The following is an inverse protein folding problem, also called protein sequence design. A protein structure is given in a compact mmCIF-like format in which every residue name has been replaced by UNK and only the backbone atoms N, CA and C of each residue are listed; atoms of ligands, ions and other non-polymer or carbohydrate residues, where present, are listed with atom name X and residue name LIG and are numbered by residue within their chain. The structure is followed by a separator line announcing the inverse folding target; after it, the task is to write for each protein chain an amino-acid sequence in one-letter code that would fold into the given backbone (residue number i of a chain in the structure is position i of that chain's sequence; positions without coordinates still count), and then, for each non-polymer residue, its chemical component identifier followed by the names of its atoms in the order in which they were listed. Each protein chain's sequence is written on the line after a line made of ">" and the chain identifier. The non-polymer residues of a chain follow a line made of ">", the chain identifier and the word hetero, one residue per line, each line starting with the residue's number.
data_IF_646539394860
#
_entry.id   IF_646539394860
#
_cell.length_a   1.000
_cell.length_b   1.000
_cell.length_c   1.000
_cell.angle_alpha   90.00
_cell.angle_beta   90.00
_cell.angle_gamma   90.00
#
_symmetry.space_group_name_H-M   'P 1'
#
loop_
_entity.id
_entity.type
_entity.pdbx_description
1 polymer ?
#
# COMPACT_ATOMS: atom_id res chain seq x y z
N UNK A 1 -7.27 8.85 31.04
CA UNK A 1 -5.96 8.60 29.93
C UNK A 1 -6.29 7.97 29.16
N UNK A 2 -7.45 8.29 27.73
CA UNK A 2 -7.33 7.08 26.81
C UNK A 2 -7.95 8.08 25.35
N UNK A 3 -7.45 8.79 25.24
CA UNK A 3 -7.71 9.74 23.69
C UNK A 3 -6.57 9.71 23.52
N UNK A 4 -6.08 8.73 22.97
CA UNK A 4 -4.71 8.94 22.28
C UNK A 4 -4.63 7.64 20.78
N UNK A 5 -5.96 7.45 20.97
CA UNK A 5 -6.89 6.44 20.51
C UNK A 5 -7.22 6.07 18.99
N UNK A 6 -7.37 6.87 18.00
CA UNK A 6 -7.80 6.77 16.97
C UNK A 6 -7.46 7.43 16.27
N UNK A 7 -7.15 8.73 16.21
CA UNK A 7 -6.17 9.85 15.37
C UNK A 7 -4.52 9.27 15.25
N UNK A 8 -4.37 8.93 16.23
CA UNK A 8 -2.67 7.87 16.29
C UNK A 8 -2.36 6.97 15.25
N UNK A 9 -3.96 6.04 16.04
CA UNK A 9 -3.98 4.64 15.24
C UNK A 9 -3.83 5.13 13.53
N UNK A 10 -4.94 5.54 13.11
CA UNK A 10 -5.17 6.39 11.35
C UNK A 10 -3.75 6.76 11.13
N UNK A 11 -3.00 7.52 11.81
CA UNK A 11 -2.06 8.13 11.52
C UNK A 11 -1.29 7.44 11.39
N UNK A 12 -0.85 6.11 12.02
CA UNK A 12 -0.02 4.95 11.91
C UNK A 12 -0.21 4.03 10.85
N UNK A 13 -1.20 3.78 11.03
CA UNK A 13 -1.65 2.70 9.60
C UNK A 13 -1.24 3.34 8.20
N UNK A 14 -1.79 5.13 8.18
CA UNK A 14 -1.27 6.06 7.27
C UNK A 14 -0.21 5.75 6.52
N UNK A 15 0.71 6.17 7.75
CA UNK A 15 2.60 6.02 7.49
C UNK A 15 2.88 4.44 7.18
N UNK A 16 2.32 3.53 8.02
CA UNK A 16 2.77 2.23 7.42
C UNK A 16 2.12 1.87 5.99
N UNK A 17 1.29 2.32 5.53
CA UNK A 17 0.48 1.83 4.18
C UNK A 17 1.42 3.12 2.74
N UNK A 18 2.14 4.18 3.31
CA UNK A 18 3.12 5.18 2.45
C UNK A 18 4.21 4.11 2.40
N UNK A 19 4.60 3.84 4.01
CA UNK A 19 6.05 3.56 3.32
C UNK A 19 5.95 1.83 2.68
N UNK A 20 4.90 1.13 3.07
CA UNK A 20 4.91 0.11 2.12
C UNK A 20 4.40 0.19 0.73
N UNK A 21 4.10 1.51 0.30
CA UNK A 21 4.00 1.44 -1.26
C UNK A 21 5.47 2.10 -1.60
N UNK A 22 6.04 3.06 -0.94
CA UNK A 22 7.18 3.78 -0.98
C UNK A 22 8.32 2.84 -1.40
N UNK A 23 8.42 1.94 -0.96
CA UNK A 23 9.26 0.19 -0.90
C UNK A 23 9.03 -0.11 -2.02
N UNK A 24 7.49 -0.64 -2.28
CA UNK A 24 7.10 -1.08 -3.21
C UNK A 24 7.26 -0.28 -4.91
N UNK A 25 7.12 0.89 -4.77
CA UNK A 25 7.80 1.47 -5.80
C UNK A 25 8.92 1.50 -5.84
N UNK A 26 9.65 1.85 -4.89
CA UNK A 26 11.30 1.66 -5.11
C UNK A 26 11.99 -0.02 -5.83
N UNK A 27 11.24 -0.75 -5.17
CA UNK A 27 11.14 -2.35 -5.94
C UNK A 27 11.19 -2.70 -6.94
N UNK A 28 10.18 -1.76 -7.86
CA UNK A 28 9.53 -1.52 -9.12
C UNK A 28 10.70 -1.14 -9.88
N UNK A 29 11.29 -0.21 -9.65
CA UNK A 29 12.12 0.65 -10.27
C UNK A 29 13.55 -0.25 -10.40
N UNK A 30 13.93 -0.75 -9.03
CA UNK A 30 15.03 -1.18 -9.13
C UNK A 30 14.69 -2.97 -10.50
N UNK A 31 13.68 -3.37 -10.36
CA UNK A 31 13.49 -4.03 -11.25
C UNK A 31 13.35 -4.06 -12.72
N UNK A 32 12.77 -2.03 -13.33
CA UNK A 32 12.94 -2.13 -14.36
C UNK A 32 14.50 -1.97 -14.89
N UNK A 33 15.79 -1.68 -14.04
CA UNK A 33 17.06 -1.32 -14.17
C UNK A 33 17.41 -2.13 -15.30
N UNK A 34 18.00 -1.67 -16.17
CA UNK A 34 18.95 -2.06 -16.96
C UNK A 34 20.46 -2.57 -16.71
N UNK A 35 20.73 -2.25 -15.76
CA UNK A 35 21.89 -2.33 -15.04
C UNK A 35 22.87 -3.84 -16.11
N UNK A 36 22.04 -4.76 -15.36
CA UNK A 36 22.48 -6.31 -15.45
C UNK A 36 22.49 -6.19 -17.10
N UNK A 37 21.72 -5.59 -18.08
CA UNK A 37 21.83 -5.58 -19.68
C UNK A 37 23.37 -5.27 -19.98
N UNK A 38 23.39 -3.62 -19.60
CA UNK A 38 24.20 -2.88 -19.18
C UNK A 38 25.47 -3.84 -19.31
N UNK A 39 25.86 -4.64 -17.92
CA UNK A 39 26.91 -5.18 -17.82
C UNK A 39 27.53 -6.55 -18.33
N UNK A 40 25.69 -7.40 -19.05
CA UNK A 40 26.00 -8.27 -19.78
C UNK A 40 27.18 -7.67 -21.13
N UNK A 41 26.46 -6.84 -21.59
CA UNK A 41 27.13 -5.81 -22.83
C UNK A 41 28.78 -5.33 -22.63
N UNK A 42 28.59 -4.56 -21.37
CA UNK A 42 30.24 -4.07 -21.37
C UNK A 42 30.98 -5.29 -21.46
N UNK A 43 30.61 -6.39 -20.29
CA UNK A 43 31.76 -7.67 -20.40
C UNK A 43 32.01 -8.59 -21.82
N UNK A 44 30.91 -8.32 -22.61
CA UNK A 44 30.98 -8.92 -23.99
C UNK A 44 32.01 -7.83 -25.11
N UNK A 45 31.59 -6.61 -24.89
CA UNK A 45 32.81 -5.37 -25.15
C UNK A 45 33.87 -5.64 -24.97
N UNK A 46 34.42 -6.10 -23.14
CA UNK A 46 35.55 -6.12 -22.91
C UNK A 46 36.25 -7.57 -23.60
N UNK A 47 35.89 -8.47 -23.43
CA UNK A 47 35.63 -9.74 -24.27
C UNK A 47 36.22 -9.59 -25.59
N UNK A 48 36.01 -8.88 -26.68
CA UNK A 48 36.03 -8.53 -27.68
C UNK A 48 37.14 -7.49 -28.08
N UNK A 49 37.26 -6.28 -26.95
CA UNK A 49 38.73 -5.74 -26.79
C UNK A 49 40.16 -6.29 -26.17
N UNK A 50 39.90 -7.77 -25.60
CA UNK A 50 40.70 -8.57 -25.06
C UNK A 50 41.00 -9.64 -26.31
N UNK A 51 39.96 -9.91 -26.96
CA UNK A 51 40.69 -10.55 -28.23
C UNK A 51 41.43 -10.28 -29.56
N UNK A 52 40.88 -8.56 -29.68
CA UNK A 52 41.80 -7.64 -30.53
C UNK A 52 42.99 -7.71 -29.66
N UNK A 53 43.14 -7.09 -28.70
CA UNK A 53 44.52 -7.28 -28.25
C UNK A 53 45.42 -8.26 -28.19
N UNK A 54 44.91 -9.13 -27.91
CA UNK A 54 45.84 -10.74 -27.94
C UNK A 54 45.92 -10.81 -29.54
N UNK A 55 45.24 -10.65 -30.87
CA UNK A 55 45.81 -10.22 -32.13
C UNK A 55 46.48 -9.50 -32.69
N UNK A 56 46.68 -8.81 -31.54
CA UNK A 56 47.77 -7.17 -32.07
C UNK A 56 49.04 -7.41 -31.66
N UNK A 57 49.09 -8.61 -30.47
CA UNK A 57 51.14 -8.87 -30.33
C UNK A 57 51.02 -10.40 -30.13
N UNK A 58 49.92 -11.72 -29.92
CA UNK A 58 50.29 -12.74 -30.42
C UNK A 58 50.62 -13.24 -31.33
N UNK A 59 51.41 -14.29 -31.64
CA UNK A 59 51.60 -15.79 -33.13
C UNK A 59 50.12 -15.75 -33.20
N UNK A 60 50.23 -16.07 -34.77
CA UNK A 60 48.99 -16.43 -35.37
C UNK A 60 48.41 -17.21 -35.07
N UNK A 61 49.51 -18.37 -34.87
CA UNK A 61 49.41 -19.84 -34.53
C UNK A 61 48.42 -19.45 -33.01
N UNK A 62 48.38 -19.07 -32.20
CA UNK A 62 47.59 -18.85 -31.16
C UNK A 62 46.54 -18.34 -31.10
N UNK A 63 45.84 -17.49 -32.35
CA UNK A 63 44.55 -16.86 -32.45
C UNK A 63 43.68 -17.40 -32.22
N UNK A 64 43.50 -18.51 -32.43
CA UNK A 64 42.76 -19.98 -32.03
C UNK A 64 42.03 -19.87 -30.59
N UNK A 65 42.81 -19.76 -29.91
CA UNK A 65 42.48 -19.65 -28.30
C UNK A 65 43.03 -18.29 -27.75
N UNK A 66 41.87 -17.59 -27.56
CA UNK A 66 41.73 -16.50 -26.74
C UNK A 66 42.01 -16.70 -25.36
N UNK A 67 42.72 -16.13 -24.43
CA UNK A 67 43.29 -16.26 -22.93
C UNK A 67 41.74 -15.66 -22.51
N UNK A 68 41.64 -15.85 -21.10
CA UNK A 68 40.91 -15.19 -20.52
C UNK A 68 41.24 -13.41 -20.14
N UNK A 69 40.24 -12.46 -19.92
CA UNK A 69 40.52 -11.13 -20.09
C UNK A 69 42.25 -10.30 -19.25
N UNK A 70 41.65 -11.31 -17.95
CA UNK A 70 42.81 -10.81 -17.13
C UNK A 70 44.51 -11.51 -17.19
N UNK A 71 44.25 -12.56 -18.10
CA UNK A 71 45.12 -13.41 -18.59
C UNK A 71 45.87 -12.48 -19.82
N UNK A 72 44.90 -11.94 -21.13
CA UNK A 72 45.59 -10.88 -21.95
C UNK A 72 46.09 -9.70 -21.39
N UNK A 73 45.70 -9.21 -20.02
CA UNK A 73 46.07 -8.08 -19.81
C UNK A 73 47.46 -8.03 -19.16
N UNK A 74 47.05 -9.32 -18.30
CA UNK A 74 49.08 -9.14 -17.57
C UNK A 74 49.60 -9.54 -18.66
N UNK A 75 49.35 -10.53 -20.21
CA UNK A 75 49.86 -10.73 -20.92
C UNK A 75 50.95 -9.42 -21.58
N UNK A 76 49.63 -8.09 -21.31
CA UNK A 76 49.99 -7.40 -22.43
C UNK A 76 50.95 -6.37 -21.06
N UNK A 77 50.71 -6.36 -20.37
CA UNK A 77 51.63 -5.49 -19.08
C UNK A 77 52.97 -6.29 -19.40
N UNK A 78 53.66 -7.39 -19.30
CA UNK A 78 54.73 -7.94 -19.70
C UNK A 78 54.98 -8.08 -20.79
N UNK A 79 54.85 -7.17 -21.85
CA UNK A 79 55.31 -7.18 -23.02
C UNK A 79 56.53 -5.60 -22.76
N UNK A 80 57.81 -6.63 -22.79
CA UNK A 80 58.56 -4.71 -22.68
C UNK A 80 58.37 -4.24 -24.36
N UNK A 81 58.46 -3.40 -24.62
CA UNK A 81 58.61 -2.97 -26.16
C UNK A 81 59.66 -3.08 -26.94
N UNK A 82 59.39 -3.85 -28.11
CA UNK A 82 60.46 -4.40 -29.03
C UNK A 82 61.37 -3.20 -29.55
N UNK A 83 62.65 -3.21 -29.03
CA UNK A 83 63.47 -2.11 -29.29
C UNK A 83 63.91 -1.99 -30.90
N UNK A 84 63.40 -1.04 -31.48
CA UNK A 84 64.15 -0.43 -32.83
C UNK A 84 64.44 -1.34 -33.89
N UNK A 85 63.39 -1.72 -34.62
CA UNK A 85 62.98 -2.11 -35.94
C UNK A 85 62.01 -0.75 -36.55
N UNK A 86 62.43 -0.22 -37.34
CA UNK A 86 61.66 1.26 -38.27
C UNK A 86 60.42 0.63 -38.71
N UNK A 87 59.50 -0.50 -38.42
CA UNK A 87 58.14 -0.37 -38.68
C UNK A 87 57.48 -0.52 -37.20
N UNK A 88 58.06 -0.12 -36.03
CA UNK A 88 58.22 0.16 -34.65
C UNK A 88 56.48 1.40 -34.78
N UNK A 89 56.71 2.35 -35.37
CA UNK A 89 55.31 3.36 -34.91
C UNK A 89 54.34 3.22 -35.03
N UNK A 90 53.85 2.52 -36.15
CA UNK A 90 52.34 1.96 -36.45
C UNK A 90 51.47 0.85 -35.51
N UNK A 91 52.55 -0.36 -35.20
CA UNK A 91 52.05 -1.35 -34.97
C UNK A 91 51.67 -1.30 -33.23
N UNK A 92 53.05 -0.39 -32.78
CA UNK A 92 52.86 -0.07 -31.18
C UNK A 92 51.92 0.88 -30.84
N UNK A 93 51.61 1.55 -31.71
CA UNK A 93 51.02 3.14 -31.99
C UNK A 93 49.37 1.77 -31.80
N UNK A 94 48.88 0.86 -32.71
CA UNK A 94 47.89 -0.18 -33.01
C UNK A 94 47.65 -0.69 -31.35
N UNK A 95 48.37 -1.29 -31.15
CA UNK A 95 48.71 -2.05 -29.68
C UNK A 95 48.46 -1.15 -28.65
N UNK A 96 49.14 0.29 -28.31
CA UNK A 96 48.65 0.58 -27.01
C UNK A 96 47.03 1.23 -27.53
N UNK A 97 46.96 1.60 -28.61
CA UNK A 97 45.65 1.94 -28.86
C UNK A 97 44.15 0.67 -28.34
N UNK A 98 44.46 -0.78 -28.58
CA UNK A 98 43.60 -2.17 -28.09
C UNK A 98 43.69 -2.61 -26.93
N UNK A 99 45.21 -1.82 -25.77
CA UNK A 99 45.06 -1.60 -24.95
C UNK A 99 44.42 -0.79 -24.02
N UNK A 100 44.52 0.31 -24.34
CA UNK A 100 43.55 1.38 -23.67
C UNK A 100 42.52 1.30 -23.87
N UNK A 101 41.82 0.81 -25.01
CA UNK A 101 40.56 0.34 -25.48
C UNK A 101 40.57 -0.82 -24.04
N UNK A 102 40.68 -1.89 -23.86
CA UNK A 102 40.84 -2.71 -23.14
C UNK A 102 40.66 -2.30 -21.19
N UNK A 103 41.46 -1.49 -21.28
CA UNK A 103 41.27 -0.57 -20.12
C UNK A 103 39.95 0.15 -19.73
N UNK A 104 39.76 0.67 -20.91
CA UNK A 104 38.21 1.50 -20.75
C UNK A 104 37.50 0.47 -20.51
N UNK A 105 37.07 -0.74 -21.19
CA UNK A 105 36.29 -1.67 -21.26
C UNK A 105 36.25 -2.56 -19.66
N UNK A 106 37.06 -2.80 -19.44
CA UNK A 106 37.83 -3.71 -18.02
C UNK A 106 36.81 -2.38 -16.92
N UNK A 107 37.11 -0.80 -17.16
CA UNK A 107 36.75 0.03 -16.22
C UNK A 107 35.58 0.52 -15.91
N UNK A 108 34.64 0.02 -17.29
CA UNK A 108 33.21 -0.35 -17.62
C UNK A 108 32.61 -0.72 -17.11
N UNK A 109 33.19 -2.45 -16.90
CA UNK A 109 32.46 -3.77 -16.29
C UNK A 109 32.75 -3.13 -15.05
N UNK A 110 33.83 -2.58 -14.52
CA UNK A 110 33.64 -2.56 -12.74
C UNK A 110 32.90 -2.10 -12.10
N UNK A 111 32.76 -0.72 -12.84
CA UNK A 111 31.51 0.26 -12.90
C UNK A 111 30.46 -0.35 -12.27
N UNK A 112 30.13 -1.10 -13.97
CA UNK A 112 28.51 -1.05 -13.69
C UNK A 112 28.80 -2.46 -12.92
N UNK A 113 29.70 -3.24 -12.25
CA UNK A 113 29.45 -4.65 -11.82
C UNK A 113 29.59 -4.14 -9.99
N UNK A 114 29.96 -3.13 -9.58
CA UNK A 114 29.94 -2.29 -8.72
C UNK A 114 28.08 -1.90 -8.63
N UNK A 115 27.71 -1.16 -9.73
CA UNK A 115 26.24 -0.79 -9.32
C UNK A 115 24.90 -2.03 -9.65
N UNK A 116 25.33 -3.09 -10.19
CA UNK A 116 24.52 -4.03 -9.92
C UNK A 116 24.38 -4.52 -8.60
N UNK A 117 25.82 -4.71 -8.27
CA UNK A 117 25.83 -5.92 -6.43
C UNK A 117 25.19 -4.17 -5.64
N UNK A 118 25.18 -3.10 -5.85
CA UNK A 118 24.90 -2.07 -5.32
C UNK A 118 23.22 -2.03 -4.79
N UNK A 119 22.60 -2.53 -6.49
CA UNK A 119 21.24 -2.16 -6.80
C UNK A 119 20.64 -3.63 -6.26
N UNK A 120 21.41 -5.09 -6.01
CA UNK A 120 20.83 -6.21 -5.72
C UNK A 120 20.84 -5.99 -3.72
N UNK A 121 21.87 -5.29 -3.29
CA UNK A 121 22.14 -5.04 -1.41
C UNK A 121 20.63 -4.21 -1.19
N UNK A 122 20.55 -3.22 -2.20
CA UNK A 122 19.16 -2.57 -2.05
C UNK A 122 18.08 -3.09 -2.27
N UNK A 123 18.02 -3.98 -2.96
CA UNK A 123 16.77 -4.96 -2.83
C UNK A 123 16.48 -5.65 -1.63
N UNK A 124 17.95 -6.58 -1.68
CA UNK A 124 17.62 -7.34 -0.56
C UNK A 124 17.33 -6.57 0.94
N UNK A 125 18.10 -5.07 1.26
CA UNK A 125 17.14 -4.61 2.34
C UNK A 125 16.27 -4.13 2.36
N UNK A 126 15.45 -3.49 1.26
CA UNK A 126 14.10 -2.95 0.80
C UNK A 126 13.09 -4.64 0.61
N UNK A 127 13.66 -5.65 0.58
CA UNK A 127 12.46 -6.84 0.67
C UNK A 127 12.83 -7.01 2.29
N UNK A 128 13.44 -7.32 3.00
CA UNK A 128 13.81 -7.13 4.61
C UNK A 128 12.76 -5.84 5.11
N UNK A 129 13.24 -4.80 4.50
CA UNK A 129 12.22 -3.38 5.38
C UNK A 129 10.69 -3.98 4.74
N UNK A 130 10.22 -4.77 3.95
CA UNK A 130 9.09 -4.85 3.65
C UNK A 130 8.40 -5.90 4.20
N UNK A 131 9.15 -6.55 4.34
CA UNK A 131 8.51 -7.72 5.79
C UNK A 131 8.87 -7.78 6.45
N UNK A 132 9.45 -6.38 7.32
CA UNK A 132 9.10 -6.18 8.75
C UNK A 132 7.91 -5.43 8.56
N UNK A 133 7.75 -4.33 7.91
CA UNK A 133 6.77 -3.48 8.02
C UNK A 133 4.98 -4.46 7.43
N UNK A 134 5.22 -5.33 6.80
CA UNK A 134 3.68 -6.49 6.82
C UNK A 134 3.61 -7.10 7.88
N UNK A 135 5.10 -7.72 8.77
CA UNK A 135 5.05 -8.35 9.94
C UNK A 135 4.16 -7.39 11.12
N UNK A 136 4.76 -6.29 11.14
CA UNK A 136 4.03 -4.95 12.09
C UNK A 136 2.66 -4.98 11.56
N UNK A 137 2.58 -5.56 10.42
CA UNK A 137 0.87 -5.21 9.84
C UNK A 137 -0.02 -3.80 10.17
N UNK A 138 -0.93 -3.46 10.27
CA UNK A 138 -1.21 -2.06 10.27
C UNK A 138 -1.12 -1.82 11.84
N UNK A 139 -0.08 -1.92 12.74
CA UNK A 139 -0.07 -1.60 13.86
C UNK A 139 -0.97 -1.96 15.09
N UNK A 140 -1.74 -2.76 14.04
CA UNK A 140 -2.39 -3.61 15.12
C UNK A 140 -2.35 -5.23 15.29
N UNK A 141 -2.94 -5.46 16.35
CA UNK A 141 -2.82 -7.53 16.73
C UNK A 141 -4.02 -7.76 15.83
N UNK A 142 -3.75 -9.11 14.74
CA UNK A 142 -4.69 -9.56 13.63
C UNK A 142 -5.56 -10.83 14.98
N UNK A 143 -6.51 -9.83 15.64
CA UNK A 143 -7.15 -10.55 16.67
C UNK A 143 -8.92 -9.73 16.62
N UNK A 144 -9.98 -10.35 17.10
CA UNK A 144 -11.12 -9.42 17.10
C UNK A 144 -11.07 -8.29 17.93
N UNK A 145 -10.27 -8.55 18.85
CA UNK A 145 -9.96 -7.11 19.98
C UNK A 145 -9.02 -6.17 18.71
N UNK A 146 -8.52 -6.43 18.28
CA UNK A 146 -7.71 -5.45 17.37
C UNK A 146 -8.88 -4.99 16.04
N UNK A 147 -9.63 -5.93 15.53
CA UNK A 147 -10.06 -5.49 14.85
C UNK A 147 -11.61 -4.41 15.56
N UNK A 148 -12.32 -4.53 16.74
CA UNK A 148 -12.78 -3.73 17.79
C UNK A 148 -11.64 -2.57 17.98
N UNK A 149 -10.94 -2.25 18.04
CA UNK A 149 -10.30 -1.46 17.68
C UNK A 149 -10.64 -0.05 16.70
N UNK A 150 -9.74 -0.90 15.01
CA UNK A 150 -9.93 -0.06 14.04
C UNK A 150 -11.52 -0.01 14.11
N UNK A 151 -12.55 -0.73 14.42
CA UNK A 151 -13.94 -0.04 13.87
C UNK A 151 -14.02 1.15 15.00
N UNK A 152 -13.44 1.06 16.12
CA UNK A 152 -13.90 2.58 17.07
C UNK A 152 -13.00 3.37 16.78
N UNK A 153 -11.94 3.29 16.04
CA UNK A 153 -11.20 4.16 15.17
C UNK A 153 -11.93 4.93 14.06
N UNK A 154 -12.49 4.35 13.42
CA UNK A 154 -13.30 4.16 12.50
C UNK A 154 -14.75 5.56 12.76
N UNK A 155 -15.18 4.79 13.73
CA UNK A 155 -16.73 5.28 14.60
C UNK A 155 -16.22 6.72 15.27
N UNK A 156 -14.70 6.42 15.70
CA UNK A 156 -14.35 7.78 16.09
C UNK A 156 -13.98 9.19 14.59
N UNK A 157 -13.25 8.57 13.55
CA UNK A 157 -13.20 9.46 12.29
C UNK A 157 -14.46 9.94 11.64
N UNK A 158 -15.37 9.18 11.82
CA UNK A 158 -16.76 9.34 11.13
C UNK A 158 -17.86 10.46 11.95
N UNK A 159 -17.73 10.26 13.70
CA UNK A 159 -18.08 11.31 14.02
C UNK A 159 -17.48 12.51 14.09
N UNK A 160 -16.18 12.72 13.92
CA UNK A 160 -15.03 13.89 13.44
C UNK A 160 -15.73 14.77 11.94
N UNK A 161 -15.45 13.93 11.01
CA UNK A 161 -16.21 13.87 10.19
C UNK A 161 -17.43 14.53 10.00
N UNK A 162 -18.57 14.21 10.68
CA UNK A 162 -19.60 14.47 10.97
C UNK A 162 -19.63 16.38 11.54
N UNK A 163 -18.51 15.86 12.95
CA UNK A 163 -19.03 17.90 13.29
C UNK A 163 -18.19 18.77 12.05
N UNK A 164 -16.75 18.33 11.77
CA UNK A 164 -16.35 19.58 10.35
C UNK A 164 -17.50 19.84 9.52
N UNK A 165 -18.21 18.71 9.05
CA UNK A 165 -19.14 18.91 7.53
C UNK A 165 -20.66 19.50 8.44
N UNK A 166 -20.96 20.06 9.68
CA UNK A 166 -21.85 20.59 10.47
C UNK A 166 -21.23 22.00 10.49
N UNK A 167 -20.03 22.33 10.48
CA UNK A 167 -19.10 23.45 10.41
C UNK A 167 -19.23 24.30 9.18
N UNK A 168 -18.81 23.35 8.19
CA UNK A 168 -18.81 23.66 7.00
C UNK A 168 -20.46 23.95 6.80
N UNK A 169 -21.50 23.75 6.58
CA UNK A 169 -22.72 23.65 6.89
C UNK A 169 -23.22 25.30 7.38
N UNK A 170 -22.53 24.89 9.15
CA UNK A 170 -22.58 26.30 9.60
C UNK A 170 -21.94 27.86 9.17
N UNK A 171 -20.83 27.74 8.29
CA UNK A 171 -20.19 28.87 7.73
C UNK A 171 -21.12 29.33 6.54
N UNK A 172 -21.42 28.25 5.72
CA UNK A 172 -21.90 28.28 4.61
C UNK A 172 -23.82 29.87 5.26
N UNK A 173 -24.67 28.95 6.43
CA UNK A 173 -25.10 29.68 6.43
C UNK A 173 -25.07 31.11 7.12
N UNK A 174 -23.59 30.99 7.55
CA UNK A 174 -23.67 32.65 7.70
C UNK A 174 -22.92 33.66 7.07
N UNK A 175 -22.54 33.02 5.60
CA UNK A 175 -22.73 34.03 4.87
C UNK A 175 -23.76 34.63 3.97
N UNK A 176 -24.88 33.85 4.68
CA UNK A 176 -26.73 35.57 4.89
C UNK A 176 -26.43 36.42 5.12
N UNK A 177 -25.55 36.37 6.97
CA UNK A 177 -25.73 37.81 7.32
C UNK A 177 -24.90 39.27 7.09
N UNK A 178 -23.53 38.30 6.39
CA UNK A 178 -22.95 39.56 5.17
C UNK A 178 -24.28 39.74 4.15
N UNK A 179 -25.07 38.99 3.16
CA UNK A 179 -25.73 39.73 2.26
C UNK A 179 -26.97 40.41 2.93
N UNK A 180 -27.39 40.31 4.07
CA UNK A 180 -28.29 41.14 4.99
C UNK A 180 -27.63 42.08 5.63
N UNK A 181 -26.27 42.74 6.05
CA UNK A 181 -25.57 44.06 6.15
C UNK A 181 -24.92 44.47 4.64
N UNK A 182 -25.33 43.71 3.62
CA UNK A 182 -25.27 44.29 2.32
C UNK A 182 -26.35 44.92 2.27
N UNK A 183 -27.48 44.37 1.89
CA UNK A 183 -28.64 45.19 1.88
C UNK A 183 -29.19 46.07 2.58
N UNK A 184 -29.23 46.04 4.42
CA UNK A 184 -29.00 47.29 4.73
C UNK A 184 -28.04 48.38 4.81
N UNK A 185 -27.20 48.21 3.79
CA UNK A 185 -26.39 49.12 3.59
C UNK A 185 -27.12 50.05 2.33
N UNK A 186 -26.93 49.14 1.31
CA UNK A 186 -28.11 49.45 0.14
C UNK A 186 -29.69 50.45 0.52
N UNK A 187 -30.00 49.62 1.61
CA UNK A 187 -31.47 50.70 1.46
C UNK A 187 -30.85 51.97 2.73
N UNK A 188 -29.93 52.16 3.04
CA UNK A 188 -29.83 52.91 4.21
C UNK A 188 -29.16 54.01 3.18
N UNK A 189 -28.57 53.53 1.87
CA UNK A 189 -27.72 54.75 1.15
C UNK A 189 -29.23 55.03 0.09
N UNK A 190 -29.79 54.46 -0.38
CA UNK A 190 -30.97 54.44 -1.26
C UNK A 190 -32.10 55.91 0.00
N UNK A 191 -32.16 55.52 1.28
CA UNK A 191 -32.94 56.22 2.15
C UNK A 191 -32.37 57.57 2.49
N UNK A 192 -31.28 57.85 2.31
CA UNK A 192 -30.43 59.18 1.92
C UNK A 192 -30.32 59.96 0.65
N UNK A 193 -30.42 59.03 -0.06
CA UNK A 193 -30.17 59.81 -1.64
C UNK A 193 -31.86 60.44 -1.87
N UNK A 194 -32.91 59.42 -1.44
CA UNK A 194 -34.44 59.96 -1.46
C UNK A 194 -34.52 61.02 -0.92
N UNK A 195 -33.81 61.39 0.49
CA UNK A 195 -33.95 62.91 1.37
C UNK A 195 -32.99 63.48 0.68
N UNK A 196 -32.11 63.19 0.10
CA UNK A 196 -31.37 64.40 -0.92
C UNK A 196 -32.27 65.12 -1.76
N UNK A 197 -32.66 64.32 -2.79
CA UNK A 197 -34.07 64.16 -3.42
C UNK A 197 -35.11 65.27 -3.72
N UNK A 198 -35.33 65.17 -2.07
CA UNK A 198 -36.51 65.98 -1.48
C UNK A 198 -36.03 67.03 -0.80
N UNK A 199 -34.61 67.35 -0.35
CA UNK A 199 -34.00 68.54 -0.09
C UNK A 199 -33.94 69.43 -1.05
N UNK A 200 -33.63 68.73 -2.73
CA UNK A 200 -33.44 69.69 -3.64
C UNK A 200 -35.03 70.43 -3.94
N UNK A 201 -36.12 69.71 -3.79
CA UNK A 201 -37.29 70.10 -3.88
C UNK A 201 -37.78 70.98 -2.45
N UNK A 202 -37.03 71.59 -2.11
CA UNK A 202 -37.22 72.42 -0.69
C UNK A 202 -38.33 72.09 0.03
N UNK A 203 -38.60 70.37 0.56
CA UNK A 203 -39.35 69.82 1.63
C UNK A 203 -37.71 69.08 2.37
N UNK A 204 -37.68 70.24 3.62
CA UNK A 204 -36.82 69.69 4.13
C UNK A 204 -36.95 68.74 5.82
N UNK A 205 -36.92 67.99 6.54
CA UNK A 205 -36.92 67.65 8.14
C UNK A 205 -35.60 67.40 8.31
N UNK A 206 -34.76 68.29 8.52
CA UNK A 206 -33.29 68.28 9.20
C UNK A 206 -33.09 66.92 10.10
N UNK A 207 -34.30 66.51 10.93
CA UNK A 207 -34.43 65.58 12.07
C UNK A 207 -34.17 64.51 11.00
N UNK A 208 -35.03 64.17 9.84
CA UNK A 208 -35.14 62.94 9.35
C UNK A 208 -33.95 63.12 8.58
N UNK A 209 -33.21 63.76 8.36
CA UNK A 209 -31.95 63.42 7.42
C UNK A 209 -30.62 63.50 8.07
N UNK A 210 -30.63 63.93 9.61
CA UNK A 210 -29.66 63.49 10.68
C UNK A 210 -29.80 62.30 11.20
N UNK A 211 -31.13 61.66 10.99
CA UNK A 211 -31.32 60.30 11.15
C UNK A 211 -30.62 59.27 10.02
N UNK A 212 -31.29 59.59 9.04
CA UNK A 212 -30.90 59.01 7.84
C UNK A 212 -29.06 58.53 7.91
N UNK A 213 -28.22 59.79 7.63
CA UNK A 213 -27.00 60.30 8.03
C UNK A 213 -26.42 58.94 9.18
N UNK A 214 -26.79 58.90 10.38
CA UNK A 214 -27.01 58.06 11.49
C UNK A 214 -26.62 56.84 10.86
N UNK A 215 -28.02 56.42 10.64
CA UNK A 215 -28.05 55.08 9.83
C UNK A 215 -26.98 54.20 8.79
N UNK A 216 -26.72 55.27 7.91
CA UNK A 216 -25.58 55.47 6.95
C UNK A 216 -24.57 55.41 7.45
N UNK A 217 -24.50 55.82 8.30
CA UNK A 217 -22.88 55.61 8.99
C UNK A 217 -23.04 54.00 9.68
N UNK A 218 -24.12 53.96 10.46
CA UNK A 218 -24.32 52.97 11.08
C UNK A 218 -23.77 51.54 10.35
N UNK A 219 -24.26 51.45 9.21
CA UNK A 219 -24.76 50.71 8.20
C UNK A 219 -22.98 50.28 7.66
N UNK A 220 -22.67 51.82 7.14
CA UNK A 220 -21.13 51.22 6.68
C UNK A 220 -20.26 51.20 7.79
N UNK A 221 -20.25 51.09 8.95
CA UNK A 221 -19.48 50.80 10.21
C UNK A 221 -19.73 48.45 9.91
N UNK A 222 -21.07 48.48 9.60
CA UNK A 222 -21.22 47.26 9.97
C UNK A 222 -20.90 46.27 8.68
N UNK A 223 -20.98 46.92 7.46
CA UNK A 223 -20.33 46.51 6.30
C UNK A 223 -18.94 46.95 6.02
N UNK A 224 -18.01 47.36 6.45
CA UNK A 224 -16.94 47.41 6.46
C UNK A 224 -16.11 46.74 7.12
N UNK A 225 -16.43 45.28 8.22
CA UNK A 225 -16.14 44.04 8.85
C UNK A 225 -15.86 43.09 7.64
N UNK A 226 -17.23 43.14 7.05
CA UNK A 226 -16.83 41.81 6.18
C UNK A 226 -16.19 41.41 5.25
N UNK A 227 -15.36 42.40 4.87
CA UNK A 227 -14.27 42.00 3.80
C UNK A 227 -12.99 40.76 4.45
N UNK A 228 -12.56 41.08 5.86
CA UNK A 228 -11.97 40.91 6.55
C UNK A 228 -12.56 39.31 7.13
N UNK A 229 -13.63 39.13 7.57
CA UNK A 229 -14.34 38.37 7.60
C UNK A 229 -14.72 37.68 6.94
N UNK A 230 -14.96 37.69 5.56
CA UNK A 230 -15.30 36.88 4.38
C UNK A 230 -13.67 36.30 4.20
N UNK A 231 -13.03 36.87 4.01
CA UNK A 231 -11.60 36.45 3.82
C UNK A 231 -11.23 35.30 4.58
N UNK A 232 -11.61 35.65 6.04
CA UNK A 232 -10.94 34.67 7.22
C UNK A 232 -11.70 33.37 6.87
N UNK A 233 -13.55 34.13 6.50
CA UNK A 233 -14.72 32.68 6.22
C UNK A 233 -14.40 31.98 4.93
N UNK A 234 -13.48 32.75 4.06
CA UNK A 234 -13.10 31.56 2.74
C UNK A 234 -11.79 30.58 3.31
N UNK A 235 -10.87 31.65 3.81
CA UNK A 235 -10.09 30.51 4.52
C UNK A 235 -10.24 29.58 5.74
N UNK A 236 -10.90 29.31 6.39
CA UNK A 236 -11.53 28.51 7.26
C UNK A 236 -12.37 27.34 6.51
N UNK A 237 -13.48 28.14 5.68
CA UNK A 237 -13.97 26.88 4.55
C UNK A 237 -12.99 26.42 4.06
N UNK A 238 -12.24 26.72 3.22
CA UNK A 238 -10.72 25.72 2.60
C UNK A 238 -10.16 24.99 3.77
N UNK A 239 -10.32 25.43 4.54
CA UNK A 239 -9.43 24.40 6.21
C UNK A 239 -10.15 23.41 6.70
N UNK A 240 -11.16 23.27 6.76
CA UNK A 240 -12.00 22.55 6.81
C UNK A 240 -12.43 21.66 5.46
N UNK A 241 -12.59 21.97 4.42
CA UNK A 241 -12.79 21.48 3.41
C UNK A 241 -11.33 20.39 3.04
N UNK A 242 -10.21 20.97 3.46
CA UNK A 242 -9.05 20.26 3.53
C UNK A 242 -9.14 18.82 4.81
N UNK A 243 -9.41 19.23 5.62
CA UNK A 243 -9.34 18.17 7.10
C UNK A 243 -10.65 17.60 7.10
N UNK A 244 -12.15 18.02 6.07
CA UNK A 244 -13.06 16.86 5.69
C UNK A 244 -12.53 15.65 4.70
N UNK A 245 -11.85 16.21 3.74
CA UNK A 245 -10.71 15.31 2.32
C UNK A 245 -9.60 14.33 3.61
N UNK A 246 -8.73 15.31 4.42
CA UNK A 246 -7.76 13.99 5.28
C UNK A 246 -9.00 12.55 5.89
N UNK A 247 -9.90 13.44 7.13
CA UNK A 247 -10.39 12.69 7.51
C UNK A 247 -11.26 11.45 6.42
N UNK A 248 -11.90 11.57 5.33
CA UNK A 248 -12.58 10.62 4.56
C UNK A 248 -11.58 9.65 4.17
N UNK A 249 -10.30 10.14 3.44
CA UNK A 249 -9.12 9.47 3.49
C UNK A 249 -8.71 8.18 4.45
N UNK A 250 -8.54 9.11 5.70
CA UNK A 250 -7.97 7.98 6.90
C UNK A 250 -9.34 7.50 7.59
N UNK A 251 -10.62 7.22 7.22
CA UNK A 251 -11.68 6.77 7.14
C UNK A 251 -11.04 5.03 6.10
N UNK A 252 -11.18 5.53 4.89
CA UNK A 252 -11.01 4.74 3.80
C UNK A 252 -9.63 3.17 4.25
N UNK A 253 -8.73 4.38 4.43
CA UNK A 253 -7.38 3.68 4.85
C UNK A 253 -7.66 2.82 6.10
N UNK A 254 -8.63 3.22 6.89
CA UNK A 254 -9.32 2.48 8.49
C UNK A 254 -9.56 1.20 8.41
N UNK A 255 -10.58 1.30 7.11
CA UNK A 255 -11.46 0.30 6.74
C UNK A 255 -11.25 -0.43 6.14
N UNK A 256 -10.10 0.10 4.83
CA UNK A 256 -9.45 -0.95 4.19
C UNK A 256 -8.28 -2.20 5.01
N UNK A 257 -8.04 -1.75 6.00
CA UNK A 257 -6.83 -2.51 6.81
C UNK A 257 -7.88 -3.04 7.62
N UNK A 258 -9.07 -3.09 8.04
CA UNK A 258 -10.31 -3.41 9.07
C UNK A 258 -10.56 -4.55 8.42
N UNK A 259 -11.11 -4.84 6.79
CA UNK A 259 -11.08 -5.59 5.96
C UNK A 259 -10.06 -6.55 5.60
N UNK A 260 -8.75 -6.45 5.77
CA UNK A 260 -7.70 -7.42 6.14
C UNK A 260 -7.45 -8.22 7.43
N UNK A 261 -7.84 -7.45 8.50
CA UNK A 261 -7.64 -8.01 9.86
C UNK A 261 -8.83 -8.89 10.01
N UNK A 262 -9.86 -8.23 9.31
CA UNK A 262 -11.04 -9.56 9.58
C UNK A 262 -10.97 -10.91 8.83
N UNK A 263 -10.30 -10.32 7.44
CA UNK A 263 -9.60 -11.63 6.48
C UNK A 263 -9.20 -12.57 7.25
N UNK A 264 -7.76 -11.98 8.01
CA UNK A 264 -6.84 -13.23 8.47
C UNK A 264 -7.36 -13.10 9.95
N UNK A 265 -8.33 -13.05 10.81
CA UNK A 265 -8.89 -13.53 11.98
C UNK A 265 -10.14 -14.16 11.70
N UNK A 266 -10.57 -14.17 10.48
CA UNK A 266 -11.91 -15.33 9.79
C UNK A 266 -11.00 -16.63 9.43
N UNK A 267 -9.75 -16.65 8.69
CA UNK A 267 -9.28 -17.45 8.11
C UNK A 267 -8.28 -18.30 9.24
N UNK A 268 -8.04 -17.72 10.66
CA UNK A 268 -7.27 -18.61 11.96
C UNK A 268 -8.63 -18.94 12.66
N UNK A 269 -9.93 -17.84 12.71
CA UNK A 269 -10.90 -19.01 13.03
C UNK A 269 -11.11 -20.17 12.57
N UNK A 270 -10.94 -20.24 11.11
CA UNK A 270 -11.49 -20.88 10.24
C UNK A 270 -10.75 -22.51 9.97
N UNK A 271 -9.32 -22.28 10.36
CA UNK A 271 -7.96 -23.18 10.59
C UNK A 271 -8.10 -24.12 12.19
N UNK A 272 -8.86 -22.98 12.89
CA UNK A 272 -8.86 -23.92 14.09
C UNK A 272 -10.40 -24.63 14.35
N UNK A 273 -11.25 -24.21 13.69
CA UNK A 273 -12.92 -25.15 13.93
C UNK A 273 -12.29 -26.26 13.28
N UNK A 274 -11.65 -26.51 12.08
CA UNK A 274 -11.35 -27.58 11.20
C UNK A 274 -10.44 -28.04 11.83
N UNK A 275 -9.32 -27.82 12.62
CA UNK A 275 -8.36 -28.44 13.80
C UNK A 275 -9.86 -29.75 14.51
N UNK A 276 -10.49 -28.63 15.11
CA UNK A 276 -11.17 -29.18 16.37
C UNK A 276 -11.88 -30.33 15.49
N UNK A 277 -12.93 -29.64 14.08
CA UNK A 277 -13.43 -30.93 13.56
C UNK A 277 -12.84 -32.42 13.60
N UNK A 278 -11.23 -32.04 13.21
CA UNK A 278 -10.59 -33.02 12.23
C UNK A 278 -10.36 -34.08 14.03
N UNK A 279 -9.97 -33.29 15.12
CA UNK A 279 -9.54 -33.92 16.48
C UNK A 279 -10.97 -34.49 17.23
N UNK A 280 -12.13 -33.94 16.53
CA UNK A 280 -13.69 -34.42 16.94
C UNK A 280 -14.29 -36.26 16.18
N UNK A 281 -13.55 -35.89 14.74
CA UNK A 281 -14.10 -36.90 13.92
C UNK A 281 -12.79 -38.60 14.28
N UNK A 282 -11.49 -38.00 14.43
CA UNK A 282 -10.29 -38.75 14.58
C UNK A 282 -10.63 -39.26 16.37
N UNK A 283 -11.12 -38.64 16.82
CA UNK A 283 -10.96 -39.00 18.68
C UNK A 283 -11.73 -39.90 19.03
N UNK A 284 -11.34 -40.41 20.07
CA UNK A 284 -11.81 -41.66 20.56
C UNK A 284 -13.04 -41.57 20.67
N UNK A 285 -13.54 -40.52 21.05
CA UNK A 285 -14.98 -40.72 21.42
C UNK A 285 -16.59 -40.59 20.09
N UNK A 286 -15.74 -40.38 18.90
CA UNK A 286 -16.41 -40.56 17.80
C UNK A 286 -16.51 -42.37 17.16
N UNK A 287 -15.39 -42.84 17.56
CA UNK A 287 -14.71 -44.44 17.46
C UNK A 287 -15.78 -45.22 18.39
N UNK A 288 -15.59 -44.48 19.63
CA UNK A 288 -16.67 -44.75 21.37
C UNK A 288 -17.54 -45.41 21.07
N UNK A 289 -18.15 -43.88 20.52
CA UNK A 289 -19.80 -44.16 20.10
C UNK A 289 -20.09 -45.13 19.30
N UNK A 290 -19.71 -44.98 17.63
CA UNK A 290 -19.61 -45.68 16.98
C UNK A 290 -19.58 -47.45 16.96
N UNK A 291 -18.68 -47.58 18.47
CA UNK A 291 -18.59 -49.23 18.67
C UNK A 291 -20.14 -49.38 19.72
N UNK A 292 -20.00 -48.26 20.44
CA UNK A 292 -21.74 -48.63 21.59
C UNK A 292 -22.46 -48.85 20.86
N UNK A 293 -22.53 -48.05 19.19
CA UNK A 293 -23.75 -48.41 18.28
C UNK A 293 -23.78 -49.93 17.77
N UNK A 294 -23.02 -50.00 17.17
CA UNK A 294 -22.53 -51.46 17.17
C UNK A 294 -22.76 -52.73 18.05
N UNK A 295 -22.33 -52.49 19.32
CA UNK A 295 -22.45 -53.20 20.39
C UNK A 295 -24.30 -53.10 20.26
N UNK A 296 -25.09 -52.21 20.32
CA UNK A 296 -26.53 -52.48 20.81
C UNK A 296 -27.36 -52.39 19.66
N UNK A 297 -26.66 -52.54 18.35
CA UNK A 297 -27.21 -53.22 17.03
C UNK A 297 -27.28 -54.41 17.37
N UNK A 298 -25.66 -55.35 17.66
CA UNK A 298 -25.58 -56.69 17.68
C UNK A 298 -26.27 -56.95 18.94
N UNK A 299 -26.33 -56.87 20.10
CA UNK A 299 -27.57 -57.12 21.37
C UNK A 299 -28.91 -57.14 20.81
N UNK A 300 -29.28 -55.79 20.01
CA UNK A 300 -30.54 -56.20 19.79
C UNK A 300 -31.01 -57.27 18.62
N UNK A 301 -29.98 -57.62 17.37
CA UNK A 301 -30.12 -58.69 16.62
C UNK A 301 -30.34 -59.76 17.23
N UNK A 302 -29.06 -60.01 18.42
CA UNK A 302 -29.43 -61.14 18.86
C UNK A 302 -30.60 -61.91 19.95
N UNK A 303 -31.24 -60.50 20.30
CA UNK A 303 -32.36 -60.58 21.26
C UNK A 303 -33.41 -61.06 20.01
N UNK A 304 -33.89 -60.17 19.01
CA UNK A 304 -34.32 -60.36 18.14
C UNK A 304 -34.62 -61.99 17.32
N UNK A 305 -33.16 -62.73 17.45
CA UNK A 305 -33.05 -63.79 16.86
C UNK A 305 -33.50 -64.89 17.85
N UNK A 306 -33.11 -64.26 19.08
CA UNK A 306 -33.98 -65.38 20.26
C UNK A 306 -35.61 -65.40 20.72
N UNK A 307 -35.78 -64.30 19.67
CA UNK A 307 -37.65 -64.08 20.36
C UNK A 307 -38.34 -64.64 18.99
N UNK A 308 -37.66 -64.42 17.79
CA UNK A 308 -37.74 -65.39 16.49
C UNK A 308 -37.28 -66.58 15.96
N UNK A 309 -37.77 -67.63 16.24
CA UNK A 309 -36.99 -68.83 15.57
C UNK A 309 -36.97 -68.65 13.86
N UNK A 310 -37.59 -68.36 13.77
CA UNK A 310 -37.76 -68.05 11.49
C UNK A 310 -37.21 -66.96 11.31
N UNK A 311 -36.66 -65.92 10.95
CA UNK A 311 -36.12 -64.72 10.11
C UNK A 311 -34.98 -64.91 9.79
N UNK A 312 -34.77 -65.16 8.68
CA UNK A 312 -33.65 -64.90 7.53
C UNK A 312 -33.19 -63.26 8.18
N UNK A 313 -31.52 -62.86 7.75
CA UNK A 313 -31.32 -61.78 8.35
C UNK A 313 -30.85 -60.74 6.81
N UNK A 314 -31.53 -59.59 6.55
CA UNK A 314 -31.13 -58.80 5.99
C UNK A 314 -30.54 -57.73 6.92
N UNK A 315 -29.03 -57.76 7.11
CA UNK A 315 -28.68 -55.89 7.55
C UNK A 315 -28.09 -55.70 6.18
N UNK A 316 -29.42 -54.31 6.06
CA UNK A 316 -28.86 -53.63 5.12
C UNK A 316 -27.59 -53.13 5.34
N UNK A 317 -26.30 -52.94 4.54
CA UNK A 317 -25.42 -52.28 4.50
C UNK A 317 -25.49 -50.89 5.42
N UNK A 318 -25.27 -50.97 6.60
CA UNK A 318 -25.27 -49.41 6.86
C UNK A 318 -24.24 -48.17 6.24
N UNK A 319 -24.98 -47.15 5.21
CA UNK A 319 -24.06 -46.67 4.90
C UNK A 319 -24.45 -45.50 5.47
N UNK A 320 -23.14 -44.31 6.56
CA UNK A 320 -23.91 -43.02 6.57
C UNK A 320 -22.56 -42.70 6.10
N UNK A 321 -23.41 -41.50 5.32
CA UNK A 321 -23.43 -40.36 4.04
C UNK A 321 -23.37 -39.25 4.78
N UNK A 322 -22.19 -38.32 5.20
CA UNK A 322 -22.22 -37.02 5.65
C UNK A 322 -21.13 -36.31 4.55
N UNK A 323 -21.91 -35.07 4.16
CA UNK A 323 -21.92 -34.35 3.03
C UNK A 323 -21.87 -33.39 3.12
N UNK A 324 -20.24 -32.00 2.84
CA UNK A 324 -20.13 -30.51 2.88
C UNK A 324 -19.41 -30.38 1.68
N UNK A 325 -18.99 -29.11 1.72
CA UNK A 325 -18.82 -28.34 0.19
C UNK A 325 -17.52 -28.48 0.23
N UNK A 326 -16.28 -29.32 0.73
CA UNK A 326 -15.06 -29.63 0.61
C UNK A 326 -14.92 -30.64 0.63
N UNK A 327 -15.42 -31.77 0.92
CA UNK A 327 -15.76 -33.26 1.25
C UNK A 327 -16.29 -34.32 -0.50
N UNK A 328 -16.38 -33.15 -1.38
CA UNK A 328 -16.34 -33.23 -2.87
C UNK A 328 -15.20 -34.33 -3.57
N UNK A 329 -13.81 -33.91 -2.67
CA UNK A 329 -13.03 -34.44 -3.22
C UNK A 329 -12.47 -35.66 -2.24
N UNK A 330 -12.74 -35.76 -0.56
CA UNK A 330 -12.47 -36.90 0.16
C UNK A 330 -13.45 -37.51 0.36
N UNK A 331 -13.99 -38.73 -0.73
CA UNK A 331 -14.01 -39.59 -0.14
C UNK A 331 -13.55 -40.63 1.44
N UNK A 332 -13.86 -40.35 2.16
CA UNK A 332 -13.46 -41.58 3.34
C UNK A 332 -14.13 -42.01 2.82
N UNK A 333 -13.82 -43.55 2.75
CA UNK A 333 -13.88 -45.16 2.67
C UNK A 333 -13.33 -45.29 3.73
N UNK A 334 -14.20 -45.96 4.48
CA UNK A 334 -14.12 -46.65 6.19
C UNK A 334 -13.75 -47.82 5.20
N UNK A 335 -12.93 -48.34 5.30
CA UNK A 335 -12.39 -50.07 5.09
C UNK A 335 -12.97 -50.91 6.29
N UNK A 336 -14.32 -50.80 6.69
CA UNK A 336 -14.79 -51.70 7.84
C UNK A 336 -14.45 -52.75 6.96
N UNK A 337 -13.38 -53.53 7.77
CA UNK A 337 -12.86 -54.73 7.81
C UNK A 337 -13.66 -55.58 8.74
N UNK A 338 -14.76 -56.42 7.94
CA UNK A 338 -15.91 -57.20 8.44
C UNK A 338 -14.82 -58.04 9.20
#
# INVERSE_FOLDING_TARGET
>A
MTITNAADLAATIIRQAERRDAIATRLANLAESDTHERLTHAEAVERDAAERLWRAFAPSEQWANVPEVEEVRAAAERRTPRGLDNLGTDRDAHFNGCRDHLERATGTVAELSEAWQAEAEERAALEEELAEVNAAGHGVPTTRKGLARLTDAIAGQRAELARVNQALADLETGESDAGAAAAELEAAQQRVDDLAAAEALGEVDEAEQRAAATALTKARQRAAGPGESRKLGEAAHRGLERKAEALAAGIDHLEHAAREVEADVCRDEWAEAERRLVELLEGEELAHTMERLREARAAYSRACRAADRDTPATVGGDRLEISGPLLTHHRMRWPLRV
#
